data_IF_558977751354
#
_entry.id   IF_558977751354
#
_cell.length_a   1.000
_cell.length_b   1.000
_cell.length_c   1.000
_cell.angle_alpha   90.00
_cell.angle_beta   90.00
_cell.angle_gamma   90.00
#
_symmetry.space_group_name_H-M   'P 1'
#
loop_
_entity.id
_entity.type
_entity.pdbx_description
1 polymer ?
#
# COMPACT_ATOMS: atom_id res chain seq x y z
N UNK A 1 -1.90 21.00 -1.05
CA UNK A 1 -2.21 20.06 -0.36
C UNK A 1 -2.00 19.89 0.59
N UNK A 2 -1.65 20.93 1.90
CA UNK A 2 -0.19 19.83 2.58
C UNK A 2 -0.61 18.62 3.29
N UNK A 3 0.45 17.97 3.24
CA UNK A 3 0.30 16.32 3.91
C UNK A 3 0.51 16.40 5.22
N UNK A 4 -0.30 16.30 5.92
CA UNK A 4 -0.86 16.31 7.27
C UNK A 4 0.53 15.13 8.00
N UNK A 5 0.55 13.96 7.59
CA UNK A 5 0.76 13.03 8.55
C UNK A 5 2.39 13.03 7.79
N UNK A 6 3.53 12.79 8.12
CA UNK A 6 4.67 12.75 7.49
C UNK A 6 5.49 11.74 7.68
N UNK A 7 4.64 10.41 8.67
CA UNK A 7 4.62 9.56 9.00
C UNK A 7 3.69 8.62 8.45
N UNK A 8 3.40 7.53 7.77
CA UNK A 8 2.08 6.69 7.22
C UNK A 8 2.38 5.14 7.53
N UNK A 9 1.62 4.51 7.47
CA UNK A 9 1.85 2.90 7.13
C UNK A 9 1.70 2.25 5.90
N UNK A 10 3.08 1.46 6.00
CA UNK A 10 3.72 0.61 4.93
C UNK A 10 3.34 -0.15 4.97
N UNK A 11 2.66 -1.48 3.36
CA UNK A 11 2.17 -2.65 3.85
C UNK A 11 3.38 -3.32 2.49
N UNK A 12 3.43 -4.49 2.92
CA UNK A 12 4.33 -5.29 2.18
C UNK A 12 4.09 -6.51 1.32
N UNK A 13 3.74 -7.07 0.70
CA UNK A 13 2.87 -8.10 0.46
C UNK A 13 4.08 -8.69 -0.38
N UNK A 14 3.87 -9.84 -0.88
CA UNK A 14 4.76 -10.58 -1.92
C UNK A 14 4.27 -10.54 -3.52
N UNK A 15 2.78 -10.15 -3.35
CA UNK A 15 2.26 -9.92 -4.86
C UNK A 15 1.15 -9.18 -4.87
N UNK A 16 0.42 -8.51 -5.26
CA UNK A 16 -0.98 -8.12 -5.60
C UNK A 16 -1.16 -6.98 -4.83
N UNK A 17 -0.46 -5.53 -4.70
CA UNK A 17 -0.35 -4.47 -3.56
C UNK A 17 -1.49 -4.01 -4.46
N UNK A 18 -1.66 -3.13 -5.86
CA UNK A 18 -2.06 -2.85 -6.07
C UNK A 18 -3.34 -3.41 -6.38
N UNK A 19 -4.19 -4.41 -5.91
CA UNK A 19 -5.23 -5.30 -6.43
C UNK A 19 -5.50 -4.90 -4.84
N UNK A 20 -4.61 -5.12 -3.63
CA UNK A 20 -4.99 -5.21 -1.91
C UNK A 20 -5.83 -3.78 -2.39
N UNK A 21 -5.07 -2.21 -2.45
CA UNK A 21 -5.15 -0.80 -2.52
C UNK A 21 -6.36 -0.63 -2.92
N UNK A 22 -6.59 -1.30 -4.41
CA UNK A 22 -7.75 -1.16 -5.10
C UNK A 22 -9.24 -1.93 -3.79
N UNK A 23 -8.96 -2.77 -3.46
CA UNK A 23 -10.04 -3.22 -2.94
C UNK A 23 -10.35 -2.71 -2.15
N UNK A 24 -9.25 -2.01 -0.64
CA UNK A 24 -9.90 -1.00 0.25
C UNK A 24 -10.42 0.50 -0.05
N UNK A 25 -9.73 0.54 -1.06
CA UNK A 25 -9.92 2.18 -1.58
C UNK A 25 -11.59 2.09 -2.55
N UNK A 26 -12.20 0.90 -2.61
CA UNK A 26 -13.55 0.54 -2.96
C UNK A 26 -14.51 0.56 -2.03
N UNK A 27 -14.29 0.19 -0.56
CA UNK A 27 -14.79 -0.24 0.71
C UNK A 27 -14.79 1.04 1.21
N UNK A 28 -14.00 1.78 1.27
CA UNK A 28 -14.20 2.85 2.42
C UNK A 28 -14.64 4.26 1.63
N UNK A 29 -15.43 5.37 2.04
CA UNK A 29 -15.69 7.02 1.64
C UNK A 29 -14.64 7.38 1.95
N UNK A 30 -14.02 8.44 0.65
CA UNK A 30 -13.07 9.47 1.04
C UNK A 30 -11.25 8.64 0.90
N UNK A 31 -11.52 7.96 -0.46
CA UNK A 31 -10.38 6.32 -0.27
C UNK A 31 -10.42 6.60 -1.86
N UNK A 32 -9.06 6.50 -2.56
CA UNK A 32 -8.71 6.27 -3.67
C UNK A 32 -7.19 5.74 -3.98
N UNK A 33 -7.17 5.16 -4.52
CA UNK A 33 -6.04 4.87 -5.30
C UNK A 33 -4.76 5.79 -5.69
N UNK A 34 -3.66 6.63 -5.44
CA UNK A 34 -3.40 8.27 -5.83
C UNK A 34 -1.92 7.73 -6.43
N UNK A 35 -1.42 6.59 -6.88
CA UNK A 35 -0.54 6.31 -7.44
C UNK A 35 0.28 5.14 -7.63
N UNK A 36 0.96 4.78 -8.75
CA UNK A 36 1.19 3.49 -9.03
C UNK A 36 2.45 3.76 -9.60
N UNK A 37 4.01 3.10 -9.03
CA UNK A 37 5.33 2.85 -9.78
C UNK A 37 5.78 1.54 -9.19
N UNK A 38 5.97 1.61 -10.69
CA UNK A 38 7.38 0.16 -11.03
C UNK A 38 8.66 0.97 -10.54
N UNK A 39 9.15 -0.19 -9.85
CA UNK A 39 10.85 0.36 -9.74
C UNK A 39 11.30 -0.04 -11.10
N UNK A 40 12.50 0.73 -12.05
CA UNK A 40 12.98 1.41 -12.91
C UNK A 40 14.08 0.43 -12.95
N UNK A 41 14.58 0.01 -11.75
CA UNK A 41 15.76 -0.45 -11.15
C UNK A 41 16.02 -2.19 -10.89
N UNK A 42 16.75 -2.95 -11.07
CA UNK A 42 16.71 -4.12 -10.29
C UNK A 42 17.03 -4.34 -8.90
N UNK A 43 16.15 -4.67 -8.46
CA UNK A 43 16.27 -4.73 -6.67
C UNK A 43 16.50 -6.55 -6.15
N UNK A 44 16.90 -6.87 -4.85
CA UNK A 44 16.70 -7.95 -4.51
C UNK A 44 15.23 -8.56 -4.42
N UNK A 45 14.78 -7.72 -4.62
CA UNK A 45 13.11 -8.31 -4.64
C UNK A 45 12.45 -8.23 -5.74
N UNK A 46 14.08 -8.49 -6.82
CA UNK A 46 13.49 -9.30 -8.64
C UNK A 46 13.32 -7.70 -9.24
N UNK A 47 13.59 -8.21 -10.75
CA UNK A 47 14.01 -7.33 -11.76
C UNK A 47 13.56 -5.98 -11.91
N UNK A 48 13.78 -5.03 -12.96
CA UNK A 48 13.61 -3.78 -13.23
C UNK A 48 11.87 -3.78 -13.82
N UNK A 49 11.11 -3.15 -12.96
CA UNK A 49 9.90 -3.27 -13.18
C UNK A 49 8.99 -3.97 -12.30
N UNK A 50 9.52 -5.32 -11.74
CA UNK A 50 8.38 -6.30 -11.15
C UNK A 50 8.24 -5.80 -9.86
N UNK A 51 8.77 -4.91 -9.05
CA UNK A 51 8.53 -4.18 -8.05
C UNK A 51 7.62 -2.88 -8.04
N UNK A 52 6.20 -3.20 -7.35
CA UNK A 52 5.35 -1.48 -7.44
C UNK A 52 5.25 -1.46 -6.42
N UNK A 53 5.41 -0.01 -6.47
CA UNK A 53 4.74 0.82 -5.38
C UNK A 53 3.96 1.31 -5.29
N UNK A 54 3.03 0.99 -4.35
CA UNK A 54 1.20 1.82 -4.67
C UNK A 54 1.07 3.05 -3.07
N UNK A 55 1.06 3.95 -3.70
CA UNK A 55 0.73 5.42 -2.74
C UNK A 55 -0.99 5.11 -2.75
N UNK A 56 -0.88 5.24 -1.87
CA UNK A 56 -3.30 5.16 -1.61
C UNK A 56 -3.72 5.79 -0.17
N UNK A 57 -4.78 6.26 -0.04
CA UNK A 57 -5.28 7.02 0.33
C UNK A 57 -7.38 6.24 1.25
N UNK A 58 -6.92 6.15 2.32
CA UNK A 58 -8.08 5.15 2.99
C UNK A 58 -9.11 6.48 4.07
N UNK A 59 -10.35 7.13 3.91
CA UNK A 59 -10.82 8.06 5.25
C UNK A 59 -9.92 9.06 4.83
N UNK A 60 -9.30 9.37 3.77
CA UNK A 60 -8.27 10.74 4.05
C UNK A 60 -7.02 10.88 4.26
N UNK A 61 -6.96 9.41 4.90
CA UNK A 61 -5.04 9.47 5.21
C UNK A 61 -4.08 8.68 4.30
N UNK A 62 -2.96 8.54 4.35
CA UNK A 62 -2.30 8.25 3.69
C UNK A 62 -1.63 7.15 3.56
N UNK A 63 -1.59 6.05 2.82
CA UNK A 63 -0.72 4.49 2.97
C UNK A 63 -0.14 4.41 2.09
N UNK A 64 0.87 3.46 1.83
CA UNK A 64 1.78 3.25 1.19
C UNK A 64 1.41 1.59 1.02
N UNK A 65 1.77 0.73 -0.21
CA UNK A 65 2.07 -0.85 -0.22
C UNK A 65 3.00 -1.11 -1.10
N UNK A 66 3.55 -2.39 -0.83
CA UNK A 66 4.63 -2.99 -2.18
C UNK A 66 4.20 -3.70 -2.70
N UNK A 67 4.44 -4.24 -3.97
CA UNK A 67 4.55 -5.96 -3.86
C UNK A 67 6.33 -6.36 -4.65
N UNK A 68 6.91 -7.13 -3.64
CA UNK A 68 8.03 -7.54 -3.36
C UNK A 68 8.58 -8.84 -3.21
N UNK A 69 7.88 -9.91 -3.52
CA UNK A 69 8.62 -11.14 -3.35
C UNK A 69 7.86 -11.68 -2.07
N UNK A 70 8.18 -13.10 -1.67
CA UNK A 70 7.96 -13.82 -0.22
C UNK A 70 8.67 -13.57 0.22
N UNK A 71 8.43 -12.41 1.47
CA UNK A 71 9.22 -12.37 2.77
C UNK A 71 8.17 -12.65 3.88
N UNK A 72 7.27 -12.17 4.30
CA UNK A 72 6.75 -12.32 5.35
C UNK A 72 5.16 -12.10 5.22
N UNK A 73 4.02 -13.08 5.59
CA UNK A 73 2.81 -12.76 5.78
C UNK A 73 2.41 -11.82 6.72
N UNK A 74 1.78 -11.40 6.62
CA UNK A 74 1.06 -10.64 8.06
C UNK A 74 0.36 -11.71 8.60
N UNK A 75 1.05 -10.68 10.05
CA UNK A 75 0.07 -11.75 11.43
C UNK A 75 -0.13 -10.42 12.35
N UNK A 76 -1.07 -11.12 13.76
CA UNK A 76 -1.87 -10.32 14.39
C UNK A 76 -1.03 -9.06 15.22
N UNK A 77 0.30 -8.81 14.46
CA UNK A 77 1.03 -7.69 15.35
C UNK A 77 1.05 -6.61 14.45
N UNK A 78 0.26 -6.38 13.33
CA UNK A 78 -0.10 -5.27 12.21
C UNK A 78 -1.67 -5.20 12.12
N UNK A 79 -2.23 -4.45 12.61
CA UNK A 79 -3.87 -4.29 12.17
C UNK A 79 -4.10 -2.66 11.93
N UNK A 80 -5.13 -2.79 10.96
CA UNK A 80 -6.02 -1.44 11.11
C UNK A 80 -7.14 -1.81 11.83
N UNK A 81 -7.76 -0.65 12.92
CA UNK A 81 -8.77 -0.67 13.41
C UNK A 81 -9.62 0.75 12.92
N UNK A 82 -11.00 0.03 12.30
CA UNK A 82 -11.76 1.75 12.17
C UNK A 82 -13.17 1.59 12.98
N UNK A 83 -13.15 2.91 13.61
CA UNK A 83 -14.32 3.35 14.33
C UNK A 83 -15.47 3.40 13.57
N UNK A 84 -16.61 2.29 13.84
CA UNK A 84 -17.84 2.19 13.15
C UNK A 84 -18.91 3.32 14.01
N UNK A 85 -19.83 4.05 13.84
CA UNK A 85 -20.90 4.25 14.46
C UNK A 85 -22.32 3.40 14.77
#
# INVERSE_FOLDING_TARGET
MSIKNKIFTHLWYATEAEEAARCYASIFPDSSVDKVTALPAETPSGPAGSVTIVDFTLFGQRFQAISAGPHHDFNDAMSLVVMCE
#
